data_IF_383386811031
#
_entry.id   IF_383386811031
#
_cell.length_a   1.000
_cell.length_b   1.000
_cell.length_c   1.000
_cell.angle_alpha   90.00
_cell.angle_beta   90.00
_cell.angle_gamma   90.00
#
_symmetry.space_group_name_H-M   'P 1'
#
loop_
_entity.id
_entity.type
_entity.pdbx_description
1 polymer ?
#
# COMPACT_ATOMS: atom_id res chain seq x y z
N UNK A 1 -4.67 -8.93 25.56
CA UNK A 1 -4.77 -7.79 24.25
C UNK A 1 -3.87 -6.64 24.91
N UNK A 2 -4.44 -6.17 26.16
CA UNK A 2 -3.51 -4.72 26.51
C UNK A 2 -2.12 -4.92 26.77
N UNK A 3 -1.23 -5.82 27.33
CA UNK A 3 -0.59 -5.66 27.17
C UNK A 3 0.59 -5.49 25.52
N UNK A 4 -0.08 -6.52 24.78
CA UNK A 4 0.64 -6.00 23.50
C UNK A 4 0.27 -4.93 22.65
N UNK A 5 -0.88 -4.26 23.47
CA UNK A 5 -1.39 -2.75 22.62
C UNK A 5 -0.27 -2.00 23.31
N UNK A 6 -0.36 -2.05 24.50
CA UNK A 6 0.56 -0.78 25.18
C UNK A 6 2.09 -0.80 24.50
N UNK A 7 2.46 -2.52 24.34
CA UNK A 7 3.70 -2.76 23.50
C UNK A 7 4.36 -1.84 22.21
N UNK A 8 3.02 -2.52 21.93
CA UNK A 8 3.04 -1.80 20.31
C UNK A 8 2.70 -0.40 20.21
N UNK A 9 2.26 0.58 21.25
CA UNK A 9 2.17 1.64 21.27
C UNK A 9 3.42 2.45 21.37
N UNK A 10 4.26 2.04 22.90
CA UNK A 10 5.56 2.34 23.09
C UNK A 10 6.60 1.96 21.74
N UNK A 11 6.56 1.20 21.16
CA UNK A 11 7.43 1.12 20.18
C UNK A 11 7.36 2.02 18.62
N UNK A 12 5.89 2.41 18.79
CA UNK A 12 5.21 3.12 17.90
C UNK A 12 5.63 4.48 18.35
N UNK A 13 6.07 4.80 19.51
CA UNK A 13 6.40 5.75 19.89
C UNK A 13 7.82 5.97 19.94
N UNK A 14 8.55 5.19 20.34
CA UNK A 14 10.32 5.06 20.29
C UNK A 14 10.54 4.94 18.74
N UNK A 15 10.32 4.13 17.87
CA UNK A 15 10.49 4.10 16.49
C UNK A 15 9.37 4.72 15.76
N UNK A 16 9.43 5.99 15.54
CA UNK A 16 7.88 6.20 14.49
C UNK A 16 8.33 6.47 13.00
N UNK A 17 7.33 5.58 12.49
CA UNK A 17 7.51 5.31 11.09
C UNK A 17 7.38 6.71 10.38
N UNK A 18 8.29 6.80 9.77
CA UNK A 18 8.60 8.43 8.95
C UNK A 18 8.03 8.17 7.27
N UNK A 19 6.53 8.23 7.08
CA UNK A 19 5.61 8.35 6.39
C UNK A 19 5.86 9.41 4.86
N UNK A 20 6.22 10.72 5.68
CA UNK A 20 6.51 11.70 4.88
C UNK A 20 7.33 12.00 3.58
N UNK A 21 7.94 11.03 3.47
CA UNK A 21 8.65 10.99 1.90
C UNK A 21 7.79 9.87 0.59
N UNK A 22 6.29 9.48 1.07
CA UNK A 22 5.58 8.60 0.83
C UNK A 22 4.55 8.96 0.49
N UNK A 23 3.97 10.05 1.38
CA UNK A 23 2.73 10.75 1.33
C UNK A 23 2.41 12.24 0.72
N UNK A 24 2.73 11.68 -0.39
CA UNK A 24 3.01 13.14 -1.37
C UNK A 24 1.29 13.42 -1.47
N UNK A 25 1.49 15.33 -1.09
CA UNK A 25 0.00 15.71 -0.91
C UNK A 25 -0.76 15.98 -2.28
N UNK A 26 0.03 16.24 -3.62
CA UNK A 26 -0.33 16.63 -5.41
C UNK A 26 0.12 15.51 -5.86
N UNK A 27 -0.30 14.64 -6.65
CA UNK A 27 -0.60 13.71 -7.50
C UNK A 27 -1.35 14.39 -8.20
N UNK A 28 -0.16 14.56 -9.85
CA UNK A 28 -1.47 14.63 -11.30
C UNK A 28 -1.97 13.62 -11.77
N UNK A 29 -2.69 13.73 -12.62
CA UNK A 29 -3.35 12.96 -13.60
C UNK A 29 -2.27 11.83 -14.16
N UNK A 30 -1.46 12.11 -14.45
CA UNK A 30 0.09 11.86 -15.13
C UNK A 30 0.33 10.43 -14.09
N UNK A 31 0.40 10.96 -12.68
CA UNK A 31 0.40 10.01 -11.82
C UNK A 31 -0.06 8.59 -11.33
N UNK A 32 -1.74 8.80 -12.09
CA UNK A 32 -2.85 8.04 -11.88
C UNK A 32 -2.44 7.36 -12.40
N UNK A 33 -2.58 7.45 -13.76
CA UNK A 33 -2.49 6.15 -15.04
C UNK A 33 -0.89 5.49 -15.07
N UNK A 34 0.15 6.14 -14.36
CA UNK A 34 1.76 5.40 -14.04
C UNK A 34 1.21 4.42 -12.82
N UNK A 35 0.62 5.00 -11.66
CA UNK A 35 -0.08 3.99 -10.92
C UNK A 35 -0.87 2.81 -11.24
N UNK A 36 -2.08 3.29 -11.68
CA UNK A 36 -2.80 1.90 -12.79
C UNK A 36 -2.09 0.92 -13.91
N UNK A 37 -1.13 1.49 -14.78
CA UNK A 37 -0.52 0.83 -15.25
C UNK A 37 0.67 -0.13 -13.93
N UNK A 38 1.63 -0.09 -13.03
CA UNK A 38 1.72 -0.23 -12.31
C UNK A 38 1.04 -1.48 -11.71
N UNK A 39 0.17 -1.01 -11.01
CA UNK A 39 -1.38 -2.24 -10.53
C UNK A 39 -1.35 -3.25 -11.54
N UNK A 40 -1.46 -2.78 -12.51
CA UNK A 40 -2.18 -4.27 -13.86
C UNK A 40 -0.71 -4.71 -14.05
N UNK A 41 0.17 -4.22 -13.94
CA UNK A 41 1.68 -5.26 -14.62
C UNK A 41 2.11 -5.76 -13.31
N UNK A 42 2.23 -5.51 -11.63
CA UNK A 42 2.70 -5.80 -10.94
C UNK A 42 1.68 -6.33 -9.39
N UNK A 43 0.61 -5.88 -9.85
CA UNK A 43 -0.05 -6.35 -8.15
C UNK A 43 -0.76 -6.91 -8.79
N UNK A 44 -2.11 -6.62 -9.47
CA UNK A 44 -3.41 -6.93 -9.89
C UNK A 44 -3.58 -8.92 -10.07
N UNK A 45 -2.33 -9.24 -10.56
CA UNK A 45 -2.35 -10.93 -10.86
C UNK A 45 -2.07 -11.88 -9.41
N UNK A 46 -2.19 -10.65 -8.61
CA UNK A 46 -2.53 -11.28 -6.73
C UNK A 46 -3.70 -10.85 -6.23
N UNK A 47 -4.13 -9.85 -6.74
CA UNK A 47 -4.69 -8.74 -6.35
C UNK A 47 -6.36 -8.38 -6.55
N UNK A 48 -6.25 -8.59 -8.03
CA UNK A 48 -7.51 -8.34 -8.53
C UNK A 48 -8.63 -9.86 -8.81
N UNK A 49 -8.02 -10.67 -8.77
CA UNK A 49 -8.92 -12.13 -8.69
C UNK A 49 -8.47 -13.19 -8.77
N UNK A 50 -8.64 -14.37 -8.96
CA UNK A 50 -8.14 -16.01 -8.89
C UNK A 50 -7.60 -16.24 -7.79
N UNK A 51 -7.42 -15.90 -6.47
CA UNK A 51 -6.67 -16.12 -5.01
C UNK A 51 -7.64 -16.24 -4.23
N UNK A 52 -8.85 -15.38 -4.51
CA UNK A 52 -9.78 -15.70 -3.16
C UNK A 52 -10.06 -17.09 -2.34
N UNK A 53 -10.01 -17.91 -3.34
CA UNK A 53 -9.76 -19.49 -2.54
C UNK A 53 -9.07 -20.12 -2.14
N UNK A 54 -7.95 -19.02 -2.08
CA UNK A 54 -6.50 -20.02 -1.21
C UNK A 54 -6.60 -19.38 -0.30
N UNK A 55 -6.08 -20.67 0.80
CA UNK A 55 -6.19 -20.43 2.37
C UNK A 55 -5.53 -19.55 2.82
N UNK A 56 -4.31 -18.48 2.00
CA UNK A 56 -4.18 -17.17 2.33
C UNK A 56 -4.02 -16.12 1.08
N UNK A 57 -5.10 -15.50 0.85
CA UNK A 57 -5.81 -15.10 -0.02
C UNK A 57 -5.04 -13.60 -0.35
N UNK A 58 -4.64 -12.99 -1.10
CA UNK A 58 -3.79 -11.99 -1.30
C UNK A 58 -5.33 -10.74 -1.84
N UNK A 59 -5.59 -9.89 -0.35
CA UNK A 59 -6.50 -9.48 -0.37
C UNK A 59 -6.69 -8.05 -1.79
N UNK A 60 -8.30 -7.63 -2.30
CA UNK A 60 -8.16 -6.34 -3.01
C UNK A 60 -7.86 -5.39 -2.37
N UNK A 61 -6.84 -4.98 -2.98
CA UNK A 61 -5.94 -3.47 -2.46
C UNK A 61 -7.01 -2.30 -2.75
N UNK A 62 -8.03 -1.96 -3.57
CA UNK A 62 -9.00 -0.96 -2.99
C UNK A 62 -9.75 -1.38 -2.12
N UNK A 63 -10.32 -2.25 -1.71
CA UNK A 63 -11.06 -2.94 -0.56
C UNK A 63 -10.14 -2.60 0.85
N UNK A 64 -8.82 -3.14 0.54
CA UNK A 64 -7.99 -3.01 1.92
C UNK A 64 -7.72 -1.27 2.26
N UNK A 65 -7.65 -0.45 0.79
CA UNK A 65 -7.29 0.78 1.55
C UNK A 65 -8.19 1.73 1.72
N UNK A 66 -9.82 1.04 1.91
CA UNK A 66 -10.86 1.51 2.31
C UNK A 66 -11.33 1.01 3.85
N UNK A 67 -10.54 -0.42 4.29
CA UNK A 67 -10.86 -0.37 5.62
C UNK A 67 -9.90 -0.27 6.51
N UNK A 68 -8.67 0.40 6.54
CA UNK A 68 -7.79 1.04 7.23
C UNK A 68 -7.78 2.49 7.58
N UNK A 69 -7.18 2.92 8.27
CA UNK A 69 -6.40 4.27 8.09
C UNK A 69 -5.29 4.42 7.13
N UNK A 70 -5.10 5.54 6.55
CA UNK A 70 -4.18 5.93 5.54
C UNK A 70 -2.97 5.29 6.14
N UNK A 71 -2.33 6.24 6.88
CA UNK A 71 -1.34 5.66 7.54
C UNK A 71 -0.84 4.01 7.45
N UNK A 72 -1.92 3.33 8.37
CA UNK A 72 -1.97 1.27 8.22
C UNK A 72 -1.83 0.96 6.87
N UNK A 73 -2.23 1.56 5.55
CA UNK A 73 -2.20 1.22 4.43
C UNK A 73 -1.36 1.25 4.09
N UNK A 74 -0.50 2.51 4.12
CA UNK A 74 1.10 2.86 3.55
C UNK A 74 2.07 1.86 4.01
N UNK A 75 1.75 1.86 5.62
CA UNK A 75 2.74 0.87 6.24
C UNK A 75 2.97 -0.49 6.23
N UNK A 76 1.54 -1.48 5.86
CA UNK A 76 1.64 -2.40 4.73
C UNK A 76 2.15 -2.31 3.76
N UNK A 77 1.81 -1.67 2.67
CA UNK A 77 2.72 -0.98 1.47
C UNK A 77 4.15 -1.41 1.31
N UNK A 78 3.99 -0.49 2.39
CA UNK A 78 5.85 -0.04 2.14
C UNK A 78 6.25 -1.38 2.98
N UNK A 79 6.30 -2.18 3.52
CA UNK A 79 6.63 -3.30 4.31
C UNK A 79 6.17 -4.79 3.85
N UNK A 80 5.06 -4.41 3.27
CA UNK A 80 4.62 -6.13 2.48
C UNK A 80 5.82 -6.60 1.34
N UNK A 81 5.66 -5.31 0.50
CA UNK A 81 6.96 -5.71 -0.87
C UNK A 81 8.11 -5.44 -0.56
N UNK A 82 8.88 -6.71 -1.12
CA UNK A 82 10.03 -6.62 -1.00
C UNK A 82 10.54 -6.98 -2.54
N UNK A 83 12.28 -6.92 -2.53
CA UNK A 83 13.04 -7.19 -3.50
C UNK A 83 13.02 -8.44 -4.16
N UNK A 84 13.82 -8.58 -5.05
CA UNK A 84 14.50 -10.02 -5.43
C UNK A 84 15.69 -10.94 -4.98
N UNK A 85 16.05 -12.14 -5.26
CA UNK A 85 17.15 -12.07 -4.79
C UNK A 85 18.73 -11.29 -4.88
N UNK A 86 18.41 -9.79 -6.04
CA UNK A 86 19.61 -8.71 -5.65
C UNK A 86 19.60 -7.94 -4.59
N UNK A 87 18.07 -7.41 -4.50
CA UNK A 87 17.82 -6.36 -3.63
C UNK A 87 17.54 -6.32 -2.38
N UNK A 88 17.08 -7.75 -2.32
CA UNK A 88 16.64 -8.06 -0.59
C UNK A 88 15.28 -7.88 -0.20
N UNK A 89 15.40 -7.19 1.07
CA UNK A 89 14.69 -6.48 1.72
C UNK A 89 14.38 -5.31 0.69
N UNK A 90 14.84 -4.61 -0.18
CA UNK A 90 14.45 -3.02 -0.32
C UNK A 90 13.22 -3.35 -1.41
N UNK A 91 12.76 -2.32 -1.21
CA UNK A 91 11.48 -1.74 -1.58
C UNK A 91 11.50 -1.51 -3.18
N UNK A 92 11.12 -2.38 -3.93
CA UNK A 92 11.10 -2.56 -5.89
C UNK A 92 10.58 -1.08 -5.78
N UNK A 93 9.92 -0.03 -5.23
CA UNK A 93 9.74 1.03 -5.72
C UNK A 93 9.75 2.23 -5.09
N UNK A 94 10.26 3.35 -5.82
CA UNK A 94 10.30 4.58 -5.57
C UNK A 94 9.59 4.83 -4.77
N UNK A 95 9.71 6.04 -3.83
CA UNK A 95 8.78 6.95 -2.80
C UNK A 95 7.82 7.81 -3.67
N UNK A 96 8.35 8.10 -5.17
CA UNK A 96 7.16 9.12 -5.59
C UNK A 96 5.80 7.75 -5.90
N UNK A 97 6.37 6.47 -6.71
CA UNK A 97 5.54 5.24 -7.28
C UNK A 97 4.61 4.50 -6.04
N UNK A 98 5.12 4.46 -4.74
CA UNK A 98 4.59 4.02 -3.78
C UNK A 98 3.16 5.62 -3.24
N UNK A 99 3.79 6.74 -3.27
CA UNK A 99 2.76 7.59 -3.39
C UNK A 99 1.63 7.31 -4.05
N UNK A 100 1.73 7.44 -5.34
CA UNK A 100 1.08 7.18 -6.59
C UNK A 100 0.24 5.69 -6.44
N UNK A 101 0.82 4.80 -5.87
CA UNK A 101 -0.45 3.72 -5.94
C UNK A 101 -1.10 3.50 -4.50
N UNK A 102 -0.57 4.47 -3.74
CA UNK A 102 -1.41 4.34 -2.13
C UNK A 102 -2.33 5.34 -2.87
N UNK A 103 -2.46 6.84 -3.37
CA UNK A 103 -3.21 7.89 -4.21
C UNK A 103 -4.30 6.80 -5.01
N UNK A 104 -4.03 6.22 -5.82
CA UNK A 104 -4.72 5.45 -6.76
C UNK A 104 -5.57 4.13 -6.33
N UNK A 105 -5.03 3.66 -5.07
CA UNK A 105 -5.93 2.81 -4.42
C UNK A 105 -7.30 3.76 -3.43
N UNK A 106 -6.95 5.02 -3.44
CA UNK A 106 -7.85 5.11 -2.52
C UNK A 106 -8.53 6.50 -2.94
N UNK A 107 -8.45 6.79 -4.43
CA UNK A 107 -8.85 7.78 -5.21
C UNK A 107 -9.83 7.45 -6.26
N UNK A 108 -9.30 6.14 -6.61
CA UNK A 108 -10.20 5.07 -8.21
C UNK A 108 -11.38 4.91 -7.64
N UNK A 109 -11.92 5.32 -6.69
CA UNK A 109 -13.76 5.44 -6.11
C UNK A 109 -14.24 6.51 -6.38
N UNK A 110 -13.64 7.51 -6.61
CA UNK A 110 -14.61 8.87 -6.83
C UNK A 110 -14.88 9.06 -8.45
N UNK A 111 -14.41 8.03 -9.42
CA UNK A 111 -14.99 8.12 -10.25
C UNK A 111 -16.33 7.05 -10.75
N UNK A 112 -16.53 6.19 -9.91
CA UNK A 112 -17.27 5.23 -9.99
C UNK A 112 -18.81 5.85 -9.06
N UNK A 113 -18.81 6.60 -8.70
CA UNK A 113 -19.78 7.46 -7.86
C UNK A 113 -21.05 8.52 -8.25
N UNK A 114 -20.12 9.05 -9.81
CA UNK A 114 -20.78 10.12 -10.48
C UNK A 114 -21.87 9.37 -11.71
#
# INVERSE_FOLDING_TARGET
LDELQKNLERLSQKYPLLLSPVLQSSLTTAYFKQAEELHQRLCSGCHSGAFAERALPALDLFRQSRSMSRMEFTARILTGLRGNQLTSLENPFTGTELSALIGYYRTAVLEETN
#
